data_IF_956674190991
#
_entry.id   IF_956674190991
#
_cell.length_a   1.000
_cell.length_b   1.000
_cell.length_c   1.000
_cell.angle_alpha   90.00
_cell.angle_beta   90.00
_cell.angle_gamma   90.00
#
_symmetry.space_group_name_H-M   'P 1'
#
loop_
_entity.id
_entity.type
_entity.pdbx_description
1 polymer ?
#
# COMPACT_ATOMS: atom_id res chain seq x y z
N UNK A 1 -3.60 -26.03 -17.78
CA UNK A 1 -4.36 -25.43 -18.25
C UNK A 1 -5.54 -24.94 -17.19
N UNK A 2 -5.98 -25.82 -16.14
CA UNK A 2 -7.18 -25.25 -15.10
C UNK A 2 -5.99 -24.38 -13.92
N UNK A 3 -4.89 -24.59 -14.30
CA UNK A 3 -3.99 -24.13 -13.01
C UNK A 3 -3.87 -22.55 -13.18
N UNK A 4 -4.08 -21.65 -14.72
CA UNK A 4 -3.85 -20.40 -14.74
C UNK A 4 -5.24 -19.71 -14.15
N UNK A 5 -6.27 -20.19 -14.66
CA UNK A 5 -7.47 -19.55 -14.03
C UNK A 5 -7.52 -19.54 -12.76
N UNK A 6 -6.88 -20.56 -11.81
CA UNK A 6 -7.30 -20.81 -10.21
C UNK A 6 -6.43 -19.73 -9.40
N UNK A 7 -5.28 -18.99 -10.24
CA UNK A 7 -4.07 -18.06 -9.89
C UNK A 7 -3.95 -16.88 -10.80
N UNK A 8 -4.88 -15.95 -10.51
CA UNK A 8 -4.75 -15.11 -11.78
C UNK A 8 -3.55 -14.01 -11.40
N UNK A 9 -3.45 -14.04 -10.69
CA UNK A 9 -2.59 -12.85 -9.80
C UNK A 9 -0.57 -14.21 -9.97
N UNK A 10 -0.77 -15.26 -10.29
CA UNK A 10 0.71 -15.75 -10.53
C UNK A 10 1.13 -15.96 -11.84
N UNK A 11 2.85 -15.03 -12.03
CA UNK A 11 2.86 -15.11 -12.96
C UNK A 11 3.79 -16.27 -13.67
N UNK A 12 2.57 -17.41 -13.94
CA UNK A 12 2.71 -19.01 -14.50
C UNK A 12 3.61 -19.18 -15.86
N UNK A 13 3.71 -18.16 -16.61
CA UNK A 13 4.07 -17.99 -17.56
C UNK A 13 6.14 -17.77 -17.60
N UNK A 14 6.05 -17.61 -16.10
CA UNK A 14 7.51 -17.32 -15.83
C UNK A 14 8.03 -18.56 -15.17
N UNK A 15 6.84 -19.60 -15.08
CA UNK A 15 7.80 -21.13 -14.91
C UNK A 15 8.54 -21.60 -15.42
N UNK A 16 10.05 -21.89 -15.05
CA UNK A 16 10.87 -22.72 -15.93
C UNK A 16 11.07 -24.45 -14.91
N UNK A 17 10.64 -25.16 -15.54
CA UNK A 17 10.80 -26.51 -14.93
C UNK A 17 11.92 -27.30 -15.96
N UNK A 18 12.50 -26.96 -16.58
CA UNK A 18 13.28 -27.43 -17.48
C UNK A 18 15.06 -26.93 -17.27
N UNK A 19 15.73 -27.97 -17.19
CA UNK A 19 17.74 -27.56 -17.36
C UNK A 19 17.73 -26.38 -17.77
N UNK A 20 17.25 -26.45 -19.17
CA UNK A 20 17.30 -24.85 -19.85
C UNK A 20 15.79 -24.11 -19.78
N UNK A 21 16.08 -22.84 -19.61
CA UNK A 21 15.01 -21.76 -19.61
C UNK A 21 15.23 -20.30 -20.70
N UNK A 22 13.94 -20.46 -21.75
CA UNK A 22 14.30 -19.62 -22.50
C UNK A 22 14.57 -18.21 -21.82
N UNK A 23 15.55 -17.40 -22.55
CA UNK A 23 16.14 -15.80 -22.28
C UNK A 23 14.96 -14.77 -21.80
N UNK A 24 14.04 -15.19 -21.93
CA UNK A 24 12.57 -14.61 -21.21
C UNK A 24 12.62 -14.62 -19.76
N UNK A 25 13.18 -16.01 -19.53
CA UNK A 25 12.55 -16.66 -17.83
C UNK A 25 13.65 -16.57 -17.15
N UNK A 26 14.52 -15.20 -17.26
CA UNK A 26 16.45 -15.48 -16.60
C UNK A 26 16.06 -14.91 -15.11
N UNK A 27 15.05 -13.87 -15.08
CA UNK A 27 14.72 -13.19 -13.90
C UNK A 27 14.35 -13.81 -12.80
N UNK A 28 15.29 -14.17 -11.22
CA UNK A 28 14.50 -14.73 -10.69
C UNK A 28 13.08 -14.12 -9.88
N UNK A 29 12.03 -15.51 -10.15
CA UNK A 29 10.67 -14.84 -9.78
C UNK A 29 10.54 -15.85 -8.78
N UNK A 30 10.23 -14.96 -7.70
CA UNK A 30 9.66 -15.93 -6.30
C UNK A 30 8.22 -15.66 -6.04
N UNK A 31 7.15 -16.66 -6.34
CA UNK A 31 6.05 -16.71 -5.81
C UNK A 31 5.57 -17.88 -5.03
N UNK A 32 4.33 -17.57 -4.90
CA UNK A 32 3.48 -19.08 -4.38
C UNK A 32 2.02 -18.73 -4.24
N UNK A 33 2.40 -20.41 -4.88
CA UNK A 33 0.83 -21.07 -5.33
C UNK A 33 -0.23 -21.38 -4.07
N UNK A 34 0.31 -20.46 -3.07
CA UNK A 34 -0.55 -21.41 -1.73
C UNK A 34 -0.89 -19.68 -1.23
N UNK A 35 -2.27 -19.64 -0.33
CA UNK A 35 -2.59 -18.88 0.76
C UNK A 35 -2.91 -19.14 1.78
N UNK A 36 -3.15 -18.39 2.42
CA UNK A 36 -3.74 -18.77 4.40
C UNK A 36 -5.28 -18.69 4.04
N UNK A 37 -5.83 -19.46 4.31
CA UNK A 37 -7.44 -20.17 4.57
C UNK A 37 -7.95 -19.90 5.83
N UNK A 38 -7.22 -20.10 6.78
CA UNK A 38 -7.55 -20.52 7.60
C UNK A 38 -6.42 -20.37 8.73
N UNK A 39 -6.85 -19.92 10.05
CA UNK A 39 -5.90 -19.73 11.50
C UNK A 39 -6.47 -20.17 12.41
N UNK A 40 -6.04 -21.69 12.80
CA UNK A 40 -6.93 -21.98 14.11
C UNK A 40 -5.71 -22.14 15.50
N UNK A 41 -6.46 -21.99 16.61
CA UNK A 41 -5.89 -22.11 17.71
C UNK A 41 -6.36 -23.40 18.72
N UNK A 42 -5.23 -23.88 19.62
CA UNK A 42 -5.73 -25.04 20.06
C UNK A 42 -5.26 -24.83 21.12
N UNK A 43 -5.41 -25.55 22.80
CA UNK A 43 -4.68 -25.38 24.08
C UNK A 43 -5.04 -27.15 24.45
N UNK A 44 -4.39 -27.35 25.11
CA UNK A 44 -4.16 -28.90 25.56
C UNK A 44 -5.63 -29.12 27.03
N UNK A 45 -6.55 -29.67 26.64
CA UNK A 45 -7.04 -29.99 27.79
C UNK A 45 -6.42 -30.41 28.81
N UNK A 46 -7.59 -30.24 30.15
CA UNK A 46 -7.02 -30.36 31.88
C UNK A 46 -6.23 -31.17 32.21
N UNK A 47 -6.33 -32.56 31.61
CA UNK A 47 -5.93 -33.81 31.37
C UNK A 47 -4.56 -33.86 31.00
N UNK A 48 -4.09 -32.26 29.89
CA UNK A 48 -2.80 -32.93 29.32
C UNK A 48 -3.21 -33.59 27.75
N UNK A 49 -3.62 -34.70 27.46
CA UNK A 49 -4.41 -35.59 26.70
C UNK A 49 -4.09 -34.95 25.65
N UNK A 50 -5.21 -34.21 25.08
CA UNK A 50 -5.45 -33.98 24.07
C UNK A 50 -5.67 -32.60 23.84
N UNK A 51 -5.60 -32.03 22.23
CA UNK A 51 -5.82 -31.01 22.00
C UNK A 51 -7.45 -30.11 21.70
N UNK A 52 -7.63 -29.20 22.17
CA UNK A 52 -9.21 -28.59 22.20
C UNK A 52 -8.52 -27.19 21.25
N UNK A 53 -9.86 -27.11 20.14
CA UNK A 53 -9.78 -26.67 19.65
C UNK A 53 -10.46 -24.53 19.90
N UNK A 54 -9.51 -23.92 20.53
CA UNK A 54 -10.43 -22.10 21.01
C UNK A 54 -11.09 -21.24 19.43
N UNK A 55 -10.39 -21.04 18.74
CA UNK A 55 -10.82 -20.12 18.05
C UNK A 55 -10.10 -20.41 16.44
N UNK A 56 -10.85 -19.95 15.32
CA UNK A 56 -10.99 -20.01 14.04
C UNK A 56 -10.81 -18.72 13.39
N UNK A 57 -9.99 -18.32 12.49
CA UNK A 57 -10.41 -17.39 11.52
C UNK A 57 -10.33 -17.82 10.20
N UNK A 58 -11.48 -17.41 9.19
CA UNK A 58 -11.41 -17.88 8.08
C UNK A 58 -11.13 -16.93 7.46
N UNK A 59 -10.23 -16.44 6.39
CA UNK A 59 -10.08 -15.55 5.51
C UNK A 59 -10.63 -15.78 4.25
N UNK A 60 -11.25 -14.66 4.00
CA UNK A 60 -11.91 -15.01 2.30
C UNK A 60 -10.97 -14.11 1.33
N UNK A 61 -11.07 -14.77 0.39
CA UNK A 61 -10.08 -13.88 -0.90
C UNK A 61 -10.89 -13.79 -2.02
N UNK A 62 -10.52 -12.63 -2.71
CA UNK A 62 -11.10 -12.12 -3.82
C UNK A 62 -10.02 -11.68 -5.26
N UNK A 63 -10.17 -11.67 -6.20
CA UNK A 63 -9.17 -10.73 -7.35
C UNK A 63 -10.02 -9.89 -8.05
N UNK A 64 -9.68 -8.91 -7.18
CA UNK A 64 -10.42 -7.06 -8.07
C UNK A 64 -10.05 -6.91 -9.48
N UNK A 65 -11.44 -7.02 -9.96
CA UNK A 65 -10.65 -6.91 -11.72
C UNK A 65 -10.51 -5.23 -12.24
N UNK A 66 -9.51 -5.16 -12.82
CA UNK A 66 -8.90 -4.25 -13.18
C UNK A 66 -9.73 -3.36 -14.48
N UNK A 67 -10.54 -2.30 -14.48
CA UNK A 67 -11.50 -1.53 -15.23
C UNK A 67 -10.94 -1.68 -17.09
N UNK A 68 -9.19 -1.47 -16.68
CA UNK A 68 -8.39 -1.01 -18.32
C UNK A 68 -8.19 -2.18 -19.00
N UNK A 69 -8.63 -3.42 -18.51
CA UNK A 69 -8.98 -4.49 -19.30
C UNK A 69 -7.52 -5.79 -19.41
N UNK A 70 -6.32 -5.29 -19.03
CA UNK A 70 -5.37 -5.52 -19.56
C UNK A 70 -4.16 -6.25 -18.36
N UNK A 71 -5.07 -5.30 -17.28
CA UNK A 71 -3.60 -5.42 -15.77
C UNK A 71 -4.05 -7.49 -15.26
N UNK A 72 -3.12 -7.68 -14.96
CA UNK A 72 -3.74 -8.58 -14.15
C UNK A 72 -4.07 -8.74 -12.68
N UNK A 73 -5.55 -9.05 -12.62
CA UNK A 73 -6.08 -9.17 -11.14
C UNK A 73 -5.23 -9.64 -10.00
N UNK A 74 -4.67 -8.51 -8.82
CA UNK A 74 -4.19 -8.91 -7.57
C UNK A 74 -4.96 -9.82 -6.62
N UNK A 75 -3.94 -10.64 -5.82
CA UNK A 75 -5.20 -11.15 -4.72
C UNK A 75 -5.16 -10.16 -3.86
N UNK A 76 -6.90 -9.87 -3.18
CA UNK A 76 -7.47 -9.31 -2.38
C UNK A 76 -7.84 -9.99 -0.55
N UNK A 77 -7.34 -9.83 0.23
CA UNK A 77 -8.05 -10.24 0.97
C UNK A 77 -9.82 -9.43 1.29
N UNK A 78 -10.90 -10.04 1.17
CA UNK A 78 -12.22 -9.74 1.15
C UNK A 78 -12.75 -9.75 2.63
N UNK A 79 -12.49 -11.08 3.72
CA UNK A 79 -12.87 -10.49 4.64
C UNK A 79 -12.07 -11.59 5.65
N UNK A 80 -12.68 -11.73 6.91
CA UNK A 80 -11.92 -12.28 7.99
C UNK A 80 -13.27 -12.45 8.60
N UNK A 81 -13.82 -13.92 9.06
CA UNK A 81 -14.68 -14.48 9.95
C UNK A 81 -13.95 -15.44 11.12
N UNK A 82 -14.63 -14.22 12.92
CA UNK A 82 -13.78 -15.10 13.54
C UNK A 82 -14.98 -16.27 14.15
N UNK A 83 -14.42 -17.27 14.40
CA UNK A 83 -15.49 -17.91 15.30
C UNK A 83 -14.53 -18.78 16.29
N UNK A 84 -15.43 -18.67 17.46
CA UNK A 84 -15.22 -19.03 18.90
C UNK A 84 -15.47 -20.73 18.94
N UNK A 85 -14.55 -21.66 19.45
CA UNK A 85 -15.05 -23.28 18.90
C UNK A 85 -14.52 -23.89 21.08
N UNK A 86 -14.80 -22.63 21.35
CA UNK A 86 -14.80 -23.42 23.21
C UNK A 86 -16.41 -23.64 23.67
N UNK A 87 -16.73 -25.12 23.49
CA UNK A 87 -18.08 -25.14 23.67
C UNK A 87 -18.88 -25.26 22.34
N UNK A 88 -20.35 -24.66 22.16
CA UNK A 88 -21.17 -24.69 21.34
C UNK A 88 -20.67 -23.66 20.01
N UNK A 89 -19.99 -23.53 19.09
CA UNK A 89 -19.13 -22.73 17.78
C UNK A 89 -20.39 -21.89 18.04
N UNK A 90 -19.46 -20.99 17.91
CA UNK A 90 -19.76 -18.76 17.39
C UNK A 90 -19.42 -18.32 16.54
N UNK A 91 -19.73 -18.49 15.08
CA UNK A 91 -18.88 -17.14 14.21
C UNK A 91 -19.75 -15.81 14.45
N UNK A 92 -18.83 -15.00 14.60
CA UNK A 92 -18.82 -13.33 14.30
C UNK A 92 -19.39 -13.15 12.80
N UNK A 93 -20.17 -11.93 12.33
CA UNK A 93 -20.28 -11.08 11.43
C UNK A 93 -18.97 -11.06 11.02
N UNK A 94 -18.53 -11.37 9.62
CA UNK A 94 -17.46 -11.04 8.96
C UNK A 94 -16.97 -9.24 8.98
N UNK A 95 -15.59 -9.31 9.19
CA UNK A 95 -14.94 -8.28 9.11
C UNK A 95 -14.48 -8.36 7.28
N UNK A 96 -14.86 -7.05 7.28
CA UNK A 96 -14.97 -7.18 5.53
C UNK A 96 -13.96 -5.76 4.93
N UNK A 97 -13.01 -6.13 4.11
CA UNK A 97 -12.35 -5.20 3.68
C UNK A 97 -12.67 -5.14 2.18
N UNK A 98 -12.90 -3.48 1.50
CA UNK A 98 -13.66 -3.22 0.05
C UNK A 98 -11.62 -2.30 -0.40
N UNK A 99 -11.91 -2.82 -1.63
CA UNK A 99 -10.92 -2.10 -2.84
C UNK A 99 -11.54 -0.96 -2.89
N UNK A 100 -10.36 -0.19 -3.48
CA UNK A 100 -10.77 0.72 -4.33
C UNK A 100 -9.69 0.76 -5.84
N UNK A 101 -9.58 0.69 -6.96
CA UNK A 101 -9.17 0.13 -7.85
C UNK A 101 -8.45 1.74 -8.09
N UNK A 102 -7.44 1.93 -8.10
CA UNK A 102 -6.57 2.98 -8.68
C UNK A 102 -5.09 2.94 -9.61
N UNK A 103 -5.71 4.18 -10.74
CA UNK A 103 -4.63 4.04 -11.63
C UNK A 103 -2.93 3.58 -11.83
N UNK A 104 -2.18 2.98 -11.58
CA UNK A 104 -0.79 2.83 -11.12
C UNK A 104 0.36 3.38 -12.31
N UNK A 105 -0.03 3.25 -13.52
CA UNK A 105 0.62 3.98 -14.44
C UNK A 105 -0.37 5.16 -15.04
N UNK A 106 0.99 6.44 -14.74
CA UNK A 106 -0.05 7.50 -15.94
C UNK A 106 -0.75 6.95 -17.13
N UNK A 107 -1.96 7.43 -17.44
CA UNK A 107 -2.62 7.46 -18.56
C UNK A 107 -2.05 8.21 -19.57
N UNK A 108 -1.65 7.11 -20.77
CA UNK A 108 -1.01 8.30 -22.15
C UNK A 108 0.87 8.02 -21.71
N UNK A 109 1.16 7.48 -20.89
CA UNK A 109 2.08 7.72 -20.46
C UNK A 109 3.41 6.29 -21.18
N UNK A 110 2.56 5.43 -22.08
CA UNK A 110 3.22 4.20 -22.95
C UNK A 110 2.30 3.09 -22.57
N UNK A 111 1.00 2.89 -22.25
CA UNK A 111 0.30 1.86 -21.99
C UNK A 111 -0.94 2.13 -21.59
N UNK A 112 -1.71 0.56 -20.93
CA UNK A 112 -2.78 0.76 -19.92
C UNK A 112 -2.53 1.34 -18.14
N UNK A 113 -3.18 1.31 -17.32
CA UNK A 113 -3.12 2.22 -16.21
C UNK A 113 -2.61 1.42 -15.12
N UNK A 114 -2.54 -0.10 -15.69
CA UNK A 114 -2.40 -1.09 -14.71
C UNK A 114 -3.18 -0.73 -13.13
N UNK A 115 -4.27 -0.96 -13.04
CA UNK A 115 -4.92 -0.56 -12.14
C UNK A 115 -4.95 -1.75 -11.07
N UNK A 116 -4.42 -1.12 -9.78
CA UNK A 116 -4.30 -2.05 -8.61
C UNK A 116 -5.41 -1.60 -7.62
N UNK A 117 -6.07 -2.86 -6.77
CA UNK A 117 -6.41 -2.48 -5.41
C UNK A 117 -5.82 -1.76 -4.40
N UNK A 118 -6.21 -0.99 -3.73
CA UNK A 118 -6.19 0.07 -2.60
C UNK A 118 -7.19 -0.10 -1.49
N UNK A 119 -7.14 -0.18 -0.38
CA UNK A 119 -8.03 -0.26 1.08
C UNK A 119 -8.61 0.96 0.91
N UNK A 120 -10.11 1.16 0.79
CA UNK A 120 -11.27 2.08 0.79
C UNK A 120 -11.78 1.84 2.13
N UNK A 121 -12.37 0.63 2.27
CA UNK A 121 -12.65 0.64 3.73
C UNK A 121 -12.60 -0.67 4.72
N UNK A 122 -12.40 -1.14 5.73
CA UNK A 122 -12.92 -1.43 6.42
C UNK A 122 -14.26 -1.59 7.56
N UNK A 123 -14.91 -2.96 7.10
CA UNK A 123 -16.30 -3.08 8.30
C UNK A 123 -16.28 -4.05 9.54
N UNK A 124 -16.09 -3.60 10.51
CA UNK A 124 -15.35 -4.36 11.38
C UNK A 124 -16.69 -5.15 12.18
N UNK A 125 -16.86 -6.46 12.59
CA UNK A 125 -17.90 -7.49 12.77
C UNK A 125 -18.70 -6.84 14.27
N UNK A 126 -18.33 -5.99 14.61
CA UNK A 126 -19.71 -4.94 15.35
C UNK A 126 -19.98 -3.46 15.13
N UNK A 127 -20.05 -3.48 13.79
CA UNK A 127 -20.12 -2.78 12.50
C UNK A 127 -19.67 -1.03 13.05
N UNK A 128 -18.67 -0.86 13.09
CA UNK A 128 -17.96 0.09 12.82
C UNK A 128 -17.26 -0.09 11.75
N UNK A 129 -17.06 1.07 10.57
CA UNK A 129 -16.81 1.26 9.92
C UNK A 129 -15.23 2.61 9.89
N UNK A 130 -14.23 1.81 8.90
CA UNK A 130 -13.22 2.75 8.74
C UNK A 130 -13.57 2.80 7.42
N UNK A 131 -13.10 4.21 6.91
CA UNK A 131 -13.16 4.57 5.61
C UNK A 131 -11.46 5.26 5.31
N UNK A 132 -10.42 5.14 4.04
CA UNK A 132 -9.67 5.52 3.73
C UNK A 132 -9.67 6.69 2.48
N UNK A 133 -9.34 7.50 2.62
CA UNK A 133 -9.11 8.57 1.37
C UNK A 133 -7.98 9.02 0.79
N UNK A 134 -7.70 8.96 -0.51
CA UNK A 134 -6.27 9.30 -1.44
C UNK A 134 -6.20 10.29 -1.84
N UNK A 135 -5.14 11.08 -1.77
CA UNK A 135 -4.93 11.79 -3.15
C UNK A 135 -5.37 11.79 -4.62
N UNK A 136 -5.66 12.61 -5.51
CA UNK A 136 -5.92 12.55 -6.70
C UNK A 136 -4.44 12.35 -7.42
N UNK A 137 -4.14 11.84 -8.57
CA UNK A 137 -3.02 11.40 -9.30
C UNK A 137 -2.09 13.29 -9.17
N UNK A 138 -0.63 13.53 -8.80
CA UNK A 138 -0.44 14.78 -9.00
C UNK A 138 -0.06 14.58 -10.66
N UNK A 139 0.44 13.75 -11.07
CA UNK A 139 0.80 13.69 -12.58
C UNK A 139 0.27 13.38 -13.89
N UNK A 140 0.25 13.88 -15.07
CA UNK A 140 -0.47 13.72 -16.51
C UNK A 140 0.82 13.41 -17.70
N UNK A 141 0.36 12.53 -18.28
CA UNK A 141 1.37 12.59 -19.18
C UNK A 141 2.03 13.35 -19.91
N UNK A 142 1.35 15.20 -20.10
CA UNK A 142 1.85 16.04 -20.24
C UNK A 142 2.44 17.05 -18.89
N UNK A 143 2.47 16.76 -17.26
CA UNK A 143 3.02 16.94 -16.87
C UNK A 143 4.38 16.11 -15.90
N UNK A 144 4.10 15.53 -16.62
CA UNK A 144 5.75 14.44 -15.80
C UNK A 144 6.87 15.29 -15.86
N UNK A 145 8.08 14.88 -15.03
CA UNK A 145 9.22 15.48 -14.71
C UNK A 145 10.06 15.55 -16.17
N UNK A 146 10.73 16.46 -16.53
CA UNK A 146 12.12 16.10 -17.55
C UNK A 146 12.38 15.24 -16.94
N UNK A 147 13.08 14.31 -18.06
CA UNK A 147 14.44 13.03 -17.61
C UNK A 147 15.78 14.14 -16.85
N UNK A 148 15.79 14.91 -16.99
CA UNK A 148 17.45 15.86 -16.81
C UNK A 148 16.95 16.30 -15.28
N UNK A 149 15.57 16.19 -14.27
CA UNK A 149 15.08 17.30 -13.50
C UNK A 149 14.54 15.42 -12.36
N UNK A 150 14.76 14.22 -12.65
CA UNK A 150 14.83 13.18 -11.75
C UNK A 150 15.39 13.23 -10.48
N UNK A 151 16.70 13.14 -11.12
CA UNK A 151 17.67 13.44 -9.49
C UNK A 151 16.65 14.07 -8.49
N UNK A 152 16.64 15.29 -8.64
CA UNK A 152 15.09 16.04 -7.66
C UNK A 152 13.79 15.86 -8.14
N UNK A 153 13.16 15.00 -8.34
CA UNK A 153 11.91 14.80 -8.43
C UNK A 153 11.52 14.66 -6.83
N UNK A 154 10.42 15.97 -6.32
CA UNK A 154 9.90 16.34 -5.40
C UNK A 154 7.76 15.69 -5.51
N UNK A 155 7.85 15.69 -6.45
CA UNK A 155 6.37 15.06 -6.85
C UNK A 155 6.25 13.58 -6.69
N UNK A 156 4.89 12.89 -6.42
CA UNK A 156 4.40 11.99 -6.41
C UNK A 156 4.72 11.21 -7.81
N UNK A 157 5.42 11.39 -9.33
CA UNK A 157 5.24 10.84 -10.15
C UNK A 157 6.89 9.89 -10.26
N UNK A 158 6.40 8.64 -10.10
CA UNK A 158 7.52 7.70 -9.75
C UNK A 158 7.81 7.38 -11.54
N UNK A 159 9.22 7.60 -11.37
CA UNK A 159 10.09 7.40 -13.06
C UNK A 159 10.38 5.61 -12.81
N UNK A 160 10.34 4.53 -13.81
CA UNK A 160 10.01 3.26 -13.95
C UNK A 160 10.54 3.00 -14.97
N UNK A 161 11.81 2.62 -15.08
CA UNK A 161 12.31 1.26 -17.00
C UNK A 161 11.33 0.11 -17.04
N UNK A 162 10.42 0.55 -17.49
CA UNK A 162 9.31 -0.85 -17.43
C UNK A 162 9.25 -1.17 -19.50
N UNK A 163 9.23 -2.54 -19.37
CA UNK A 163 8.96 -3.32 -20.54
C UNK A 163 7.24 -3.98 -19.68
N UNK A 164 6.70 -4.03 -21.20
CA UNK A 164 5.78 -5.42 -21.32
C UNK A 164 5.86 -6.35 -21.66
N UNK A 165 6.55 -7.14 -21.85
CA UNK A 165 6.96 -8.58 -22.63
C UNK A 165 8.71 -8.73 -22.93
N UNK A 166 9.06 -8.91 -23.99
CA UNK A 166 10.30 -8.66 -24.99
C UNK A 166 10.66 -7.89 -25.12
N UNK A 167 10.11 -6.55 -25.40
CA UNK A 167 10.40 -5.10 -25.41
C UNK A 167 11.72 -4.80 -24.73
N UNK A 168 13.04 -4.06 -25.12
CA UNK A 168 13.58 -3.08 -24.20
C UNK A 168 12.88 -2.23 -23.41
N UNK A 169 12.98 -1.91 -22.15
CA UNK A 169 12.53 -1.31 -21.20
C UNK A 169 12.56 -0.17 -22.03
N UNK A 170 11.26 0.75 -21.25
CA UNK A 170 11.00 2.31 -21.62
C UNK A 170 10.87 2.92 -20.63
N UNK A 171 11.70 4.53 -20.39
CA UNK A 171 11.32 5.24 -19.15
C UNK A 171 9.27 5.74 -19.27
N UNK A 172 9.46 4.99 -18.25
CA UNK A 172 7.45 5.36 -17.86
C UNK A 172 7.57 6.11 -16.57
N UNK A 173 6.27 6.72 -16.44
CA UNK A 173 5.79 7.17 -14.90
C UNK A 173 4.34 6.50 -14.42
N UNK A 174 4.94 6.73 -12.85
CA UNK A 174 3.57 6.01 -12.28
C UNK A 174 3.32 6.97 -11.30
N UNK A 175 2.27 6.31 -10.79
CA UNK A 175 1.49 7.14 -9.54
C UNK A 175 1.53 6.79 -8.14
N UNK A 176 2.02 7.47 -7.88
CA UNK A 176 2.50 7.48 -6.11
C UNK A 176 1.20 8.47 -5.29
N UNK A 177 0.19 7.54 -4.44
CA UNK A 177 -0.67 7.70 -3.96
C UNK A 177 -0.68 7.66 -2.11
N UNK A 178 -1.44 8.86 -1.52
CA UNK A 178 -0.77 9.43 -0.12
C UNK A 178 -2.75 9.11 0.38
N UNK A 179 -2.59 8.64 1.78
CA UNK A 179 -3.56 9.19 2.42
C UNK A 179 -4.08 10.24 2.54
N UNK A 180 -5.01 11.02 2.30
CA UNK A 180 -5.38 12.11 2.81
C UNK A 180 -6.50 12.24 4.08
N UNK A 181 -7.20 11.10 4.18
CA UNK A 181 -8.05 11.31 5.36
C UNK A 181 -8.34 10.35 5.83
N UNK A 182 -8.68 9.79 6.73
CA UNK A 182 -9.36 8.05 7.44
C UNK A 182 -10.31 8.56 8.28
N UNK A 183 -11.82 8.08 7.96
CA UNK A 183 -12.91 8.18 8.26
C UNK A 183 -13.24 7.48 9.48
N UNK A 184 -13.24 6.95 10.87
CA UNK A 184 -14.17 5.71 11.76
C UNK A 184 -15.34 6.43 12.03
N UNK A 185 -16.38 5.46 11.54
CA UNK A 185 -17.59 5.94 11.49
C UNK A 185 -18.44 4.35 12.65
N UNK A 186 -19.27 4.62 13.54
CA UNK A 186 -20.36 3.51 13.85
C UNK A 186 -21.55 3.87 13.14
N UNK A 187 -21.96 2.32 12.37
CA UNK A 187 -22.63 2.72 11.20
C UNK A 187 -24.37 1.34 12.11
N UNK A 188 -24.09 1.46 13.51
CA UNK A 188 -25.18 0.64 14.22
C UNK A 188 -25.88 1.92 14.97
N UNK A 189 -24.98 3.09 15.14
CA UNK A 189 -25.82 4.18 15.97
C UNK A 189 -26.12 5.25 14.45
N UNK A 190 -25.45 5.03 13.11
CA UNK A 190 -25.88 6.02 12.21
C UNK A 190 -27.01 5.84 11.60
N UNK A 191 -27.37 3.90 11.61
CA UNK A 191 -28.58 3.36 11.15
C UNK A 191 -29.65 3.12 11.76
N UNK A 192 -29.82 3.72 12.95
CA UNK A 192 -30.92 4.05 13.96
C UNK A 192 -31.81 5.83 13.74
N UNK A 193 -32.46 6.11 12.89
CA UNK A 193 -33.11 7.30 12.64
C UNK A 193 -34.23 7.55 13.89
N UNK A 194 -34.33 6.67 14.94
CA UNK A 194 -35.12 6.87 16.66
C UNK A 194 -34.16 7.17 17.32
N UNK A 195 -32.93 6.91 16.91
CA UNK A 195 -31.97 6.98 18.56
C UNK A 195 -32.33 8.79 18.80
N UNK A 196 -32.02 9.66 17.73
CA UNK A 196 -31.92 11.33 17.30
C UNK A 196 -32.89 11.70 18.60
N UNK A 197 -34.00 10.98 18.08
CA UNK A 197 -35.56 11.28 18.99
C UNK A 197 -35.38 10.89 20.27
N UNK A 198 -34.54 10.20 20.70
CA UNK A 198 -34.38 9.55 22.39
C UNK A 198 -33.73 10.36 23.06
N UNK A 199 -32.87 11.61 22.18
CA UNK A 199 -31.56 12.46 23.04
C UNK A 199 -30.21 11.01 23.27
N UNK A 200 -30.48 10.04 22.33
CA UNK A 200 -29.24 9.55 22.50
C UNK A 200 -28.30 9.74 21.18
N UNK A 201 -26.63 10.67 22.12
CA UNK A 201 -25.91 11.31 20.77
C UNK A 201 -25.87 9.72 19.69
N UNK A 202 -25.73 10.18 18.52
CA UNK A 202 -25.02 9.82 17.87
C UNK A 202 -23.84 9.99 17.72
N UNK A 203 -22.90 8.77 17.97
CA UNK A 203 -21.19 9.51 17.81
C UNK A 203 -20.81 10.06 16.50
N UNK A 204 -20.39 10.84 16.62
CA UNK A 204 -20.24 11.85 15.74
C UNK A 204 -18.57 10.95 14.66
N UNK A 205 -19.00 11.21 13.59
CA UNK A 205 -17.59 10.42 12.77
C UNK A 205 -16.30 11.29 13.22
N UNK A 206 -15.25 9.84 13.87
CA UNK A 206 -13.75 10.62 13.80
C UNK A 206 -13.02 10.49 12.58
N UNK A 207 -12.66 12.07 12.33
CA UNK A 207 -11.93 12.29 11.20
C UNK A 207 -10.48 12.58 11.50
N UNK A 208 -9.60 11.96 10.46
CA UNK A 208 -7.91 12.36 10.68
C UNK A 208 -7.89 12.98 9.48
N UNK A 209 -7.58 14.12 9.03
CA UNK A 209 -7.74 14.45 7.66
C UNK A 209 -5.56 14.76 8.38
N UNK A 210 -4.97 14.29 6.52
CA UNK A 210 -3.54 14.74 6.44
C UNK A 210 -2.93 15.42 5.55
N UNK A 211 -2.03 15.91 5.88
CA UNK A 211 -1.04 17.27 4.71
C UNK A 211 0.52 16.72 4.85
N UNK A 212 0.99 17.12 3.90
CA UNK A 212 2.52 16.64 3.58
C UNK A 212 2.95 17.64 3.06
N UNK A 213 4.61 18.19 3.69
CA UNK A 213 5.39 19.45 3.25
C UNK A 213 6.94 18.69 3.42
N UNK A 214 7.38 19.79 2.87
CA UNK A 214 8.92 19.36 2.49
C UNK A 214 8.89 18.76 1.04
N UNK A 215 8.08 18.50 0.16
CA UNK A 215 8.43 17.81 -1.17
C UNK A 215 8.59 16.69 -0.88
N UNK A 216 8.08 15.32 -1.95
CA UNK A 216 8.00 14.24 -1.94
C UNK A 216 9.84 14.29 -2.09
N UNK A 217 10.25 12.91 -1.82
CA UNK A 217 11.47 11.86 -1.68
C UNK A 217 11.89 11.11 -2.75
N UNK A 218 12.45 10.82 -3.61
CA UNK A 218 13.17 9.53 -4.48
C UNK A 218 14.43 9.22 -4.33
N UNK A 219 14.48 8.04 -3.65
CA UNK A 219 16.37 8.07 -3.59
C UNK A 219 17.00 7.11 -5.26
N UNK A 220 18.24 6.82 -5.28
CA UNK A 220 18.04 6.14 -6.31
C UNK A 220 17.95 4.95 -6.04
N UNK A 221 17.75 4.05 -7.21
CA UNK A 221 18.00 2.75 -7.19
C UNK A 221 18.85 1.96 -7.64
N UNK A 222 19.45 1.46 -6.77
CA UNK A 222 21.17 0.75 -6.71
C UNK A 222 21.30 -0.47 -6.73
N UNK A 223 20.04 -1.43 -6.57
CA UNK A 223 19.67 -2.75 -6.38
C UNK A 223 20.48 -3.67 -7.35
N UNK A 224 21.36 -4.61 -7.07
CA UNK A 224 22.26 -5.10 -8.06
C UNK A 224 21.33 -5.60 -9.21
N UNK A 225 19.67 -6.30 -8.63
CA UNK A 225 18.98 -7.29 -9.57
C UNK A 225 18.62 -5.98 -10.78
N UNK A 226 18.31 -5.23 -10.78
CA UNK A 226 18.58 -4.45 -11.76
C UNK A 226 19.86 -3.98 -12.98
N UNK A 227 19.86 -4.14 -13.94
CA UNK A 227 20.64 -3.17 -14.77
C UNK A 227 21.22 -2.14 -14.97
N UNK A 228 22.46 -1.55 -14.83
CA UNK A 228 22.82 0.12 -14.09
C UNK A 228 22.15 0.79 -15.78
N UNK A 229 22.06 0.87 -16.37
CA UNK A 229 21.15 1.26 -17.30
C UNK A 229 19.92 1.84 -17.07
N UNK A 230 19.25 1.08 -16.40
CA UNK A 230 17.45 0.95 -16.14
C UNK A 230 17.17 1.48 -14.59
N UNK A 231 18.26 1.70 -13.67
CA UNK A 231 18.29 2.53 -12.51
C UNK A 231 17.95 3.69 -12.38
N UNK A 232 17.74 4.05 -11.63
CA UNK A 232 16.76 5.56 -11.39
C UNK A 232 16.55 5.93 -10.10
N UNK A 233 16.28 7.22 -9.84
CA UNK A 233 15.51 7.50 -8.70
C UNK A 233 14.27 6.64 -8.24
N UNK A 234 13.96 5.32 -8.28
CA UNK A 234 12.31 5.17 -7.89
C UNK A 234 12.32 4.96 -7.01
N UNK A 235 12.81 4.70 -5.74
CA UNK A 235 12.93 4.28 -4.52
C UNK A 235 11.81 5.34 -3.73
N UNK A 236 10.89 5.61 -3.20
CA UNK A 236 9.88 5.93 -2.15
C UNK A 236 10.55 6.62 -1.14
N UNK A 237 10.77 8.05 -0.64
CA UNK A 237 11.10 8.13 0.60
C UNK A 237 10.42 9.14 1.49
N UNK A 238 9.06 9.44 1.13
CA UNK A 238 7.90 10.01 1.54
C UNK A 238 8.33 11.47 1.45
N UNK A 239 7.71 11.89 2.63
CA UNK A 239 7.59 13.44 2.99
C UNK A 239 8.52 13.70 4.11
N UNK A 240 9.37 15.37 3.99
CA UNK A 240 9.69 15.62 4.85
C UNK A 240 9.17 15.68 6.06
N UNK A 241 7.54 16.51 5.91
CA UNK A 241 6.76 16.99 7.10
C UNK A 241 5.18 16.31 6.72
N UNK A 242 5.46 16.01 7.46
CA UNK A 242 3.56 14.69 8.20
C UNK A 242 2.84 15.90 9.01
N UNK A 243 1.90 16.61 8.85
CA UNK A 243 0.90 16.94 9.66
C UNK A 243 -0.31 16.35 9.78
N UNK A 244 -0.81 15.31 10.71
CA UNK A 244 -2.19 14.77 11.02
C UNK A 244 -3.28 16.01 11.81
N UNK A 245 -3.99 16.17 11.71
CA UNK A 245 -5.46 16.84 12.54
C UNK A 245 -6.71 15.57 12.56
N UNK A 246 -6.89 15.14 13.80
CA UNK A 246 -8.00 14.95 14.28
C UNK A 246 -8.67 15.58 14.64
N UNK A 247 -10.36 15.46 14.28
CA UNK A 247 -11.53 16.07 14.75
C UNK A 247 -11.78 16.83 13.72
N UNK A 248 -13.02 17.58 13.73
CA UNK A 248 -13.57 18.77 12.76
C UNK A 248 -13.65 19.79 13.78
N UNK A 249 -14.22 21.24 13.48
CA UNK A 249 -14.60 22.50 13.87
C UNK A 249 -13.40 23.17 15.03
N UNK A 250 -14.09 23.15 16.38
CA UNK A 250 -13.38 24.60 17.40
C UNK A 250 -12.61 23.51 18.17
N UNK A 251 -12.31 21.98 17.99
CA UNK A 251 -11.42 21.21 18.97
C UNK A 251 -10.61 19.85 18.21
N UNK A 252 -9.85 20.47 17.50
CA UNK A 252 -8.92 20.04 16.28
C UNK A 252 -7.55 19.76 17.76
N UNK A 253 -6.95 18.35 17.25
CA UNK A 253 -5.53 17.91 17.63
C UNK A 253 -5.07 18.20 16.36
N UNK A 254 -3.71 18.82 16.08
CA UNK A 254 -2.74 18.68 16.11
C UNK A 254 -1.45 18.07 15.38
N UNK A 255 -1.03 17.43 14.70
CA UNK A 255 0.57 16.51 15.54
C UNK A 255 1.07 16.54 13.88
N UNK A 256 2.37 17.58 14.23
CA UNK A 256 2.86 17.98 13.16
C UNK A 256 4.40 17.07 13.40
N UNK A 257 4.56 15.81 12.75
CA UNK A 257 5.82 14.60 12.74
C UNK A 257 7.11 15.40 11.17
N UNK A 258 8.15 15.44 11.92
CA UNK A 258 9.45 16.01 11.02
C UNK A 258 9.93 14.73 10.78
N UNK A 259 10.09 14.08 9.25
CA UNK A 259 10.51 12.61 8.99
C UNK A 259 12.46 12.76 8.80
N UNK A 260 13.18 11.72 8.81
CA UNK A 260 14.66 11.60 8.31
C UNK A 260 13.85 10.91 6.51
N UNK A 261 14.44 11.00 5.73
CA UNK A 261 13.86 9.78 4.45
C UNK A 261 15.26 9.63 3.84
N UNK A 262 16.56 9.59 4.84
CA UNK A 262 17.61 8.60 4.46
C UNK A 262 18.14 9.52 3.08
N UNK A 263 18.20 10.75 2.56
CA UNK A 263 18.90 11.37 1.04
C UNK A 263 19.73 12.01 1.49
N UNK A 264 20.29 11.72 2.71
CA UNK A 264 22.02 12.22 2.22
C UNK A 264 22.70 10.83 2.01
N UNK A 265 23.97 11.43 0.84
CA UNK A 265 25.03 10.37 0.57
C UNK A 265 24.43 9.78 -0.85
N UNK A 266 22.97 9.57 -1.10
CA UNK A 266 22.47 9.84 -1.96
C UNK A 266 22.87 10.23 -3.77
N UNK A 267 22.36 9.78 -5.15
CA UNK A 267 22.97 10.10 -6.24
C UNK A 267 22.84 11.46 -6.28
N UNK A 268 23.77 12.52 -6.83
CA UNK A 268 23.19 13.86 -7.25
C UNK A 268 22.68 13.70 -8.86
N UNK A 269 23.95 12.92 -9.51
CA UNK A 269 23.45 13.10 -10.88
C UNK A 269 23.59 11.22 -11.33
N UNK A 270 23.01 11.27 -12.60
CA UNK A 270 22.94 9.66 -13.15
C UNK A 270 24.79 9.64 -13.27
N UNK A 271 25.84 10.48 -13.94
CA UNK A 271 26.82 10.07 -13.11
C UNK A 271 27.50 9.63 -12.22
N UNK A 272 26.79 10.35 -11.29
CA UNK A 272 27.72 10.21 -10.06
C UNK A 272 27.53 11.51 -8.65
N UNK A 273 28.52 11.81 -7.90
CA UNK A 273 27.83 12.63 -7.01
C UNK A 273 27.12 12.33 -6.07
N UNK A 274 27.39 12.96 -4.86
CA UNK A 274 26.38 12.40 -3.93
C UNK A 274 25.65 14.16 -3.33
N UNK A 275 24.65 13.72 -2.71
CA UNK A 275 23.78 14.38 -2.12
C UNK A 275 24.11 14.85 -0.72
N UNK A 276 23.78 16.10 -0.32
CA UNK A 276 24.07 16.45 1.14
C UNK A 276 22.74 16.93 1.97
N UNK A 277 22.38 16.29 3.05
CA UNK A 277 20.83 16.41 3.31
C UNK A 277 20.69 16.30 4.99
N UNK A 278 20.40 17.31 5.14
CA UNK A 278 20.27 17.39 6.58
C UNK A 278 18.68 17.76 6.73
N UNK A 279 18.11 17.57 7.91
CA UNK A 279 16.94 17.58 8.85
C UNK A 279 16.96 18.35 10.21
N UNK A 280 15.82 19.29 10.59
CA UNK A 280 16.44 19.64 11.45
C UNK A 280 15.31 19.35 12.30
N UNK A 281 15.50 19.42 14.16
CA UNK A 281 14.91 18.82 15.18
C UNK A 281 13.71 19.99 15.47
N UNK A 282 13.10 19.89 16.89
CA UNK A 282 12.11 20.91 17.45
C UNK A 282 13.17 21.98 18.09
N UNK A 283 14.10 21.30 18.01
CA UNK A 283 14.94 22.30 18.73
C UNK A 283 16.10 23.58 17.97
N UNK A 284 15.97 22.89 16.81
CA UNK A 284 16.59 23.90 15.81
C UNK A 284 18.12 23.14 15.33
N UNK A 285 18.52 21.90 16.16
CA UNK A 285 19.60 21.39 16.02
C UNK A 285 19.73 20.45 14.72
N UNK A 286 20.74 20.85 13.44
CA UNK A 286 21.00 19.77 12.21
C UNK A 286 21.24 18.62 12.26
N UNK A 287 20.73 17.16 11.72
CA UNK A 287 21.22 15.76 11.37
C UNK A 287 21.35 15.50 10.16
N UNK A 288 22.61 15.50 9.67
CA UNK A 288 22.60 14.31 8.60
C UNK A 288 21.05 13.27 8.21
N UNK A 289 21.17 13.72 6.93
CA UNK A 289 19.37 12.83 6.67
C UNK A 289 20.17 11.63 5.69
N UNK A 290 20.86 10.79 6.78
CA UNK A 290 21.54 9.33 6.40
C UNK A 290 20.55 8.05 6.46
N UNK A 291 20.88 7.16 5.80
CA UNK A 291 20.03 6.60 4.79
C UNK A 291 19.53 5.10 6.11
N UNK A 292 20.34 4.68 6.99
CA UNK A 292 19.52 4.25 8.17
C UNK A 292 18.47 4.88 9.44
N UNK A 293 18.03 6.28 8.99
CA UNK A 293 17.44 6.59 9.55
C UNK A 293 16.40 6.89 9.12
N UNK A 294 15.97 6.68 7.72
CA UNK A 294 14.70 6.31 6.76
C UNK A 294 13.66 6.15 7.73
N UNK A 295 12.25 7.00 7.27
CA UNK A 295 11.06 6.35 8.15
C UNK A 295 10.63 6.89 10.45
N UNK A 296 12.08 7.84 10.63
CA UNK A 296 12.28 7.92 11.96
C UNK A 296 11.93 9.48 12.15
N UNK A 297 11.64 9.64 13.00
CA UNK A 297 10.61 10.93 13.27
C UNK A 297 11.75 11.52 14.55
#
# INVERSE_FOLDING_TARGET
>A
SSTVKAWPDVPMDAVCDSDYCPDQKYSPTFFSRKRVKQIDTWTRNAAGTAWEAVDSWALGSSFPKPADGAAVPSLWLSSITHTGKAGTAIALPALTLTPIMLDSRIKGSGGVALEKPRLASITSETGSQTTVEYSHPECTASSVPAESAIPGNQTRCMPVWYSSGTADPTLQWFNKYVVTSVTARDLVASSDVNLSGLGIDVSADQVTSYSYGGGGAWRYNDSPMTKSKYRTWSEWRGYGKVTSVVGTGGTKNVTEKTYFRGMNGDRATKDGGKKTVTVSDSTGATWPDEDWFDGMV
#
